data_IF_585627957460
#
_entry.id   IF_585627957460
#
_cell.length_a   1.000
_cell.length_b   1.000
_cell.length_c   1.000
_cell.angle_alpha   90.00
_cell.angle_beta   90.00
_cell.angle_gamma   90.00
#
_symmetry.space_group_name_H-M   'P 1'
#
loop_
_entity.id
_entity.type
_entity.pdbx_description
1 polymer ?
#
# COMPACT_ATOMS: atom_id res chain seq x y z
N UNK A 1 10.36 45.64 12.42
CA UNK A 1 11.16 44.13 13.31
C UNK A 1 10.35 42.96 11.97
N UNK A 2 11.43 42.62 11.18
CA UNK A 2 11.62 42.14 10.46
C UNK A 2 11.48 40.89 10.54
N UNK A 3 10.55 39.53 10.21
CA UNK A 3 10.78 38.26 10.04
C UNK A 3 11.86 37.78 8.51
N UNK A 4 13.19 37.43 8.37
CA UNK A 4 13.50 36.57 7.48
C UNK A 4 13.03 35.63 7.65
N UNK A 5 12.45 35.41 6.30
CA UNK A 5 12.19 33.92 5.56
C UNK A 5 13.34 32.96 5.40
N UNK A 6 13.23 31.93 6.51
CA UNK A 6 14.49 31.26 6.70
C UNK A 6 14.01 30.34 5.89
N UNK A 7 14.38 30.30 4.40
CA UNK A 7 14.30 28.90 3.20
C UNK A 7 14.25 28.21 3.94
N UNK A 8 13.70 27.11 4.47
CA UNK A 8 13.92 25.50 5.00
C UNK A 8 14.10 24.85 3.50
N UNK A 9 15.41 25.22 3.43
CA UNK A 9 15.79 24.37 1.74
C UNK A 9 15.81 22.77 2.25
N UNK A 10 14.67 22.28 2.62
CA UNK A 10 14.55 20.57 2.55
C UNK A 10 15.41 20.11 1.15
N UNK A 11 16.15 19.49 1.05
CA UNK A 11 17.07 18.84 0.00
C UNK A 11 15.97 18.12 -0.30
N UNK A 12 15.57 17.97 -1.50
CA UNK A 12 14.49 16.54 -1.96
C UNK A 12 15.46 15.49 -1.89
N UNK A 13 15.20 14.30 -0.84
CA UNK A 13 15.79 13.35 -1.29
C UNK A 13 15.26 12.85 -2.66
N UNK A 14 16.16 12.48 -3.51
CA UNK A 14 16.51 11.77 -4.89
C UNK A 14 14.92 10.64 -5.13
N UNK A 15 13.81 10.78 -6.00
CA UNK A 15 12.62 10.75 -5.73
C UNK A 15 12.64 8.94 -5.86
N UNK A 16 13.17 8.12 -5.58
CA UNK A 16 13.59 6.92 -5.71
C UNK A 16 13.65 6.42 -4.10
N UNK A 17 13.29 7.35 -3.10
CA UNK A 17 14.06 7.01 -1.92
C UNK A 17 12.63 7.83 -0.63
N UNK A 18 11.83 8.00 -1.23
CA UNK A 18 10.20 8.79 -0.76
C UNK A 18 9.75 7.49 0.07
N UNK A 19 10.40 7.56 1.68
CA UNK A 19 9.62 6.70 2.69
C UNK A 19 7.92 6.62 2.77
N UNK A 20 6.95 5.54 2.44
CA UNK A 20 5.81 6.37 2.81
C UNK A 20 5.16 6.13 4.16
N UNK A 21 4.27 7.19 4.46
CA UNK A 21 3.43 7.32 6.13
C UNK A 21 2.65 6.15 5.81
N UNK A 22 2.59 5.76 6.89
CA UNK A 22 1.78 4.25 7.08
C UNK A 22 1.13 4.82 8.58
N UNK A 23 -0.45 4.33 8.49
CA UNK A 23 -1.51 4.90 9.25
C UNK A 23 -2.11 3.75 9.79
N UNK A 24 -1.54 2.54 10.75
CA UNK A 24 -1.67 2.08 11.87
C UNK A 24 -2.82 2.36 13.22
N UNK A 25 -3.34 1.29 13.66
CA UNK A 25 -3.94 1.48 15.26
C UNK A 25 -5.29 0.62 15.01
N UNK A 26 -5.51 0.48 16.43
CA UNK A 26 -7.25 0.20 16.25
C UNK A 26 -8.10 0.51 15.88
N UNK A 27 -8.90 -0.08 15.68
CA UNK A 27 -10.40 0.16 14.80
C UNK A 27 -11.09 1.13 15.76
N UNK A 28 -11.66 2.16 15.50
CA UNK A 28 -12.33 3.62 16.37
C UNK A 28 -10.88 4.10 16.93
N UNK A 29 -9.99 4.19 16.68
CA UNK A 29 -8.94 5.45 17.08
C UNK A 29 -8.84 6.14 16.80
N UNK A 30 -9.46 6.60 15.91
CA UNK A 30 -9.27 8.01 14.87
C UNK A 30 -8.27 7.97 13.78
N UNK A 31 -7.90 7.08 13.35
CA UNK A 31 -6.88 6.44 12.30
C UNK A 31 -7.73 7.40 10.93
N UNK A 32 -8.83 7.45 10.73
CA UNK A 32 -9.66 8.13 9.34
C UNK A 32 -8.87 9.67 9.54
N UNK A 33 -9.26 10.28 10.50
CA UNK A 33 -8.62 11.41 10.69
C UNK A 33 -8.00 12.17 10.12
N UNK A 34 -7.07 10.81 10.87
CA UNK A 34 -5.09 11.26 10.89
C UNK A 34 -4.84 10.94 8.74
N UNK A 35 -5.70 10.26 8.47
CA UNK A 35 -5.54 9.99 7.26
C UNK A 35 -6.10 10.95 6.21
N UNK A 36 -7.13 11.67 6.51
CA UNK A 36 -7.50 12.92 5.84
C UNK A 36 -7.22 14.19 6.15
N UNK A 37 -6.12 14.07 7.21
CA UNK A 37 -5.24 15.51 7.56
C UNK A 37 -3.94 14.97 6.42
N UNK A 38 -3.26 14.01 6.64
CA UNK A 38 -2.52 13.94 5.37
C UNK A 38 -2.74 14.32 3.90
N UNK A 39 -4.23 13.59 3.90
CA UNK A 39 -4.63 14.13 2.13
C UNK A 39 -4.61 15.15 2.03
N UNK A 40 -4.82 16.51 2.86
CA UNK A 40 -4.82 17.73 2.89
C UNK A 40 -3.83 18.28 2.80
N UNK A 41 -2.66 17.52 3.78
CA UNK A 41 -1.52 17.88 2.93
C UNK A 41 -0.73 18.01 2.02
N UNK A 42 -1.73 16.99 1.09
CA UNK A 42 -0.83 16.52 -0.05
C UNK A 42 -0.60 15.24 -0.43
N UNK A 43 -0.44 14.17 0.80
CA UNK A 43 -0.02 12.88 0.25
C UNK A 43 -1.34 12.03 -0.18
N UNK A 44 -0.47 11.10 -1.07
CA UNK A 44 -1.40 10.15 -1.79
C UNK A 44 -1.45 8.99 -0.92
N UNK A 45 -3.07 8.79 -0.56
CA UNK A 45 -3.48 8.13 0.44
C UNK A 45 -3.79 6.36 0.10
N UNK A 46 -3.73 6.23 -1.51
CA UNK A 46 -4.24 5.36 -2.27
C UNK A 46 -5.63 5.68 -3.00
N UNK A 47 -6.48 5.02 -3.85
CA UNK A 47 -7.24 5.03 -4.63
C UNK A 47 -8.25 4.30 -4.40
N UNK A 48 -7.92 3.01 -3.56
CA UNK A 48 -8.74 1.77 -3.29
C UNK A 48 -8.95 1.94 -2.06
N UNK A 49 -10.17 2.83 -1.42
CA UNK A 49 -10.18 3.44 -0.70
C UNK A 49 -11.64 2.41 -0.04
N UNK A 50 -12.49 2.68 1.58
CA UNK A 50 -13.20 2.28 1.82
C UNK A 50 -13.99 3.80 2.47
N UNK A 51 -14.89 3.93 3.02
CA UNK A 51 -15.29 4.98 3.57
C UNK A 51 -14.68 5.25 4.73
N UNK A 52 -13.61 4.56 4.98
CA UNK A 52 -12.83 4.72 6.61
C UNK A 52 -11.39 5.07 6.15
N UNK A 53 -11.64 5.06 5.02
CA UNK A 53 -10.15 5.60 4.34
C UNK A 53 -9.02 4.26 4.68
N UNK A 54 -9.80 3.18 4.94
CA UNK A 54 -8.45 1.62 4.55
C UNK A 54 -8.33 1.57 3.11
N UNK A 55 -7.12 1.18 3.08
CA UNK A 55 -6.51 0.79 1.66
C UNK A 55 -6.80 -0.63 1.37
N UNK A 56 -7.80 -1.14 0.76
CA UNK A 56 -8.25 -2.11 0.68
C UNK A 56 -7.40 -2.97 -0.42
N UNK A 57 -6.86 -2.70 -1.12
CA UNK A 57 -5.55 -3.38 -2.08
C UNK A 57 -4.60 -3.97 -0.60
N UNK A 58 -4.21 -3.44 0.02
CA UNK A 58 -3.40 -3.21 1.37
C UNK A 58 -3.97 -4.42 2.11
N UNK A 59 -5.28 -4.25 2.45
CA UNK A 59 -5.97 -5.59 3.44
C UNK A 59 -6.38 -6.66 2.21
N UNK A 60 -6.63 -6.54 0.98
CA UNK A 60 -6.29 -8.17 0.56
C UNK A 60 -5.77 -8.90 0.14
N UNK A 61 -3.83 -7.85 -0.03
CA UNK A 61 -2.77 -8.60 -0.04
C UNK A 61 -2.27 -9.25 1.23
N UNK A 62 -2.30 -8.22 2.21
CA UNK A 62 -1.67 -8.94 3.59
C UNK A 62 -2.25 -9.72 5.10
N UNK A 63 -4.06 -9.35 4.83
CA UNK A 63 -4.97 -9.53 5.74
C UNK A 63 -5.73 -10.89 5.95
N UNK A 64 -4.83 -11.96 4.90
CA UNK A 64 -5.16 -12.85 4.78
C UNK A 64 -5.45 -14.03 5.92
N UNK A 65 -6.47 -14.69 6.03
CA UNK A 65 -6.33 -15.62 6.92
C UNK A 65 -4.95 -17.32 6.78
N UNK A 66 -5.18 -17.44 5.54
CA UNK A 66 -4.17 -18.27 4.57
C UNK A 66 -2.57 -18.22 4.80
N UNK A 67 -2.38 -16.54 5.23
CA UNK A 67 -1.42 -15.96 5.68
C UNK A 67 -0.52 -16.52 7.28
N UNK A 68 -1.59 -16.72 7.97
CA UNK A 68 -1.31 -17.12 9.73
C UNK A 68 -0.88 -18.43 9.94
N UNK A 69 0.07 -18.55 9.99
CA UNK A 69 1.07 -17.54 11.00
C UNK A 69 2.19 -16.72 10.09
N UNK A 70 1.83 -15.74 9.89
CA UNK A 70 2.89 -14.55 9.04
C UNK A 70 4.11 -15.31 8.62
N UNK A 71 4.96 -15.43 9.32
CA UNK A 71 6.76 -15.91 9.89
C UNK A 71 7.01 -16.72 8.69
N UNK A 72 5.38 -18.26 8.43
CA UNK A 72 5.99 -18.96 7.67
C UNK A 72 5.39 -18.74 6.24
N UNK A 73 5.16 -17.70 5.85
CA UNK A 73 5.07 -17.01 4.46
C UNK A 73 5.72 -15.67 3.82
N UNK A 74 6.78 -15.57 4.51
CA UNK A 74 7.35 -14.27 4.00
C UNK A 74 7.78 -14.35 2.48
N UNK A 75 7.95 -15.49 2.05
CA UNK A 75 8.21 -15.24 0.40
C UNK A 75 7.07 -14.84 -0.33
N UNK A 76 5.54 -15.10 0.47
CA UNK A 76 4.60 -14.52 -0.02
C UNK A 76 4.16 -12.64 -0.23
N UNK A 77 4.87 -12.75 1.33
CA UNK A 77 4.16 -11.38 1.66
C UNK A 77 5.06 -10.54 1.30
N UNK A 78 6.71 -10.81 0.83
CA UNK A 78 7.76 -9.88 0.19
C UNK A 78 7.20 -9.67 -1.32
N UNK A 79 6.43 -11.42 -2.46
CA UNK A 79 5.89 -11.05 -3.35
C UNK A 79 4.85 -9.91 -3.15
N UNK A 80 3.68 -10.11 -2.24
CA UNK A 80 2.20 -9.51 -2.07
C UNK A 80 3.11 -7.79 -2.39
N UNK A 81 4.02 -7.22 -1.08
CA UNK A 81 4.64 -6.39 -0.79
C UNK A 81 5.16 -5.13 -2.39
N UNK A 82 6.26 -6.32 -2.96
CA UNK A 82 6.93 -5.77 -3.83
C UNK A 82 5.99 -4.90 -5.19
N UNK A 83 4.96 -6.27 -5.32
CA UNK A 83 3.89 -5.66 -6.53
C UNK A 83 2.87 -4.44 -5.91
N UNK A 84 2.62 -4.78 -4.31
CA UNK A 84 2.05 -3.43 -3.93
C UNK A 84 2.67 -2.03 -3.87
N UNK A 85 4.11 -2.33 -3.79
CA UNK A 85 4.90 -0.79 -3.94
C UNK A 85 4.81 -0.49 -5.48
N UNK A 86 5.18 -1.39 -6.12
CA UNK A 86 5.14 -1.23 -7.65
C UNK A 86 4.02 -0.17 -8.27
N UNK A 87 2.77 -0.66 -7.53
CA UNK A 87 1.24 -0.01 -8.21
C UNK A 87 1.64 0.98 -7.81
N UNK A 88 1.78 1.56 -6.57
CA UNK A 88 2.12 2.78 -5.68
C UNK A 88 3.68 3.64 -6.61
N UNK A 89 4.26 3.16 -7.73
CA UNK A 89 5.02 4.09 -8.26
C UNK A 89 6.33 3.47 -7.72
N UNK A 90 6.62 2.83 -6.99
CA UNK A 90 8.12 2.68 -5.96
C UNK A 90 8.28 1.13 -6.58
N UNK A 91 9.20 1.51 -7.78
CA UNK A 91 9.75 0.20 -8.87
C UNK A 91 10.26 -0.42 -7.87
N UNK A 92 10.80 -1.58 -7.49
CA UNK A 92 11.51 -2.77 -6.72
C UNK A 92 12.99 -2.93 -7.92
N UNK A 93 13.40 -3.78 -7.29
CA UNK A 93 14.68 -3.91 -8.31
C UNK A 93 14.12 -5.47 -9.07
N UNK A 94 12.98 -5.69 -8.47
CA UNK A 94 12.19 -7.35 -9.23
C UNK A 94 11.20 -6.53 -10.52
N UNK A 95 11.35 -5.25 -10.86
CA UNK A 95 10.57 -4.77 -11.81
C UNK A 95 11.11 -5.06 -13.10
N UNK A 96 10.41 -5.66 -13.92
CA UNK A 96 11.34 -5.79 -15.38
C UNK A 96 10.01 -4.88 -16.39
N UNK A 97 8.71 -4.90 -16.31
CA UNK A 97 7.74 -4.67 -17.58
C UNK A 97 6.75 -4.42 -17.22
N UNK A 98 5.61 -3.53 -17.36
CA UNK A 98 4.40 -3.66 -17.34
C UNK A 98 3.74 -5.51 -17.28
N UNK A 99 3.78 -5.62 -18.40
CA UNK A 99 3.12 -7.50 -18.73
C UNK A 99 3.89 -8.12 -17.65
N UNK A 100 4.79 -8.21 -17.23
CA UNK A 100 5.31 -9.26 -15.91
C UNK A 100 4.70 -9.09 -14.89
N UNK A 101 4.68 -7.58 -14.72
CA UNK A 101 3.56 -7.28 -12.92
C UNK A 101 2.16 -7.62 -13.31
N UNK A 102 1.80 -7.50 -14.11
CA UNK A 102 0.07 -7.83 -14.54
C UNK A 102 -0.11 -9.43 -14.49
N UNK A 103 1.21 -9.99 -14.84
CA UNK A 103 1.16 -11.73 -15.08
C UNK A 103 1.31 -12.39 -13.48
N UNK A 104 2.33 -11.25 -12.77
CA UNK A 104 2.42 -12.18 -11.09
C UNK A 104 1.30 -11.34 -10.45
N UNK A 105 0.53 -10.57 -10.87
CA UNK A 105 -0.65 -10.07 -9.65
C UNK A 105 -1.42 -11.38 -10.43
N UNK A 106 -2.06 -11.81 -11.19
CA UNK A 106 -2.80 -12.63 -12.08
C UNK A 106 -2.54 -13.79 -10.99
N UNK A 107 -1.43 -14.29 -10.90
CA UNK A 107 -0.63 -15.49 -10.03
C UNK A 107 -1.18 -15.48 -8.88
N UNK A 108 -0.86 -14.37 -8.02
CA UNK A 108 -1.32 -13.86 -6.93
C UNK A 108 -2.87 -14.21 -6.50
N UNK A 109 -3.53 -13.25 -7.39
CA UNK A 109 -5.07 -13.44 -7.17
C UNK A 109 -5.36 -15.09 -7.41
N UNK A 110 -4.88 -15.33 -8.22
CA UNK A 110 -5.67 -16.78 -8.49
C UNK A 110 -5.19 -17.59 -7.16
N UNK A 111 -4.08 -16.93 -6.60
CA UNK A 111 -3.84 -17.88 -4.90
C UNK A 111 -4.61 -17.17 -4.52
N UNK A 112 -5.13 -16.23 -4.25
CA UNK A 112 -6.25 -15.67 -2.97
C UNK A 112 -7.36 -16.37 -3.66
N UNK A 113 -7.98 -16.48 -3.97
CA UNK A 113 -9.30 -17.27 -4.75
C UNK A 113 -9.48 -18.47 -4.42
N UNK A 114 -8.36 -19.09 -4.64
CA UNK A 114 -8.13 -20.33 -3.93
C UNK A 114 -7.72 -20.85 -2.30
N UNK A 115 -7.51 -19.80 -1.58
CA UNK A 115 -6.99 -20.24 -0.42
C UNK A 115 -7.82 -19.25 0.33
N UNK A 116 -8.45 -18.18 -0.07
CA UNK A 116 -8.86 -17.30 1.22
C UNK A 116 -10.63 -16.48 0.66
N UNK A 117 -11.00 -17.73 1.26
CA UNK A 117 -12.66 -17.06 0.51
C UNK A 117 -13.40 -16.22 1.16
N UNK A 118 -13.20 -15.49 2.14
CA UNK A 118 -13.95 -14.36 2.53
C UNK A 118 -13.68 -13.13 2.06
N UNK A 119 -13.00 -13.08 0.59
CA UNK A 119 -13.10 -11.95 -0.46
C UNK A 119 -14.03 -12.29 -1.14
N UNK A 120 -15.20 -11.68 -1.28
CA UNK A 120 -15.86 -12.01 -2.69
C UNK A 120 -15.53 -11.62 -3.95
N UNK A 121 -15.65 -12.47 -5.24
CA UNK A 121 -14.64 -12.92 -6.36
C UNK A 121 -14.67 -10.89 -6.78
N UNK A 122 -16.17 -9.94 -6.96
CA UNK A 122 -16.16 -9.14 -7.44
C UNK A 122 -15.08 -8.15 -6.93
N UNK A 123 -15.13 -8.03 -5.78
CA UNK A 123 -14.36 -6.72 -4.62
C UNK A 123 -12.80 -7.43 -5.52
N UNK A 124 -12.12 -9.06 -5.81
CA UNK A 124 -11.16 -9.40 -5.91
C UNK A 124 -10.82 -8.59 -7.24
N UNK A 125 -11.76 -8.61 -7.85
CA UNK A 125 -11.80 -8.05 -9.70
C UNK A 125 -11.62 -7.09 -9.58
N UNK A 126 -11.86 -5.84 -8.68
CA UNK A 126 -11.94 -4.29 -8.15
C UNK A 126 -10.51 -4.25 -8.18
N UNK A 127 -9.99 -5.32 -7.05
CA UNK A 127 -8.64 -4.77 -6.03
C UNK A 127 -7.36 -5.14 -7.21
N UNK A 128 -7.41 -6.34 -8.01
CA UNK A 128 -6.63 -6.33 -9.29
C UNK A 128 -6.70 -5.50 -10.13
N UNK A 129 -7.79 -4.52 -10.66
CA UNK A 129 -7.67 -3.34 -11.54
C UNK A 129 -6.93 -3.01 -10.95
N UNK A 130 -6.81 -2.00 -9.47
CA UNK A 130 -6.32 -1.50 -9.02
C UNK A 130 -4.60 -1.59 -9.07
N UNK A 131 -4.11 -3.00 -8.41
CA UNK A 131 -2.95 -3.21 -8.43
C UNK A 131 -2.43 -3.24 -9.87
N UNK A 132 -2.56 -3.64 -10.84
CA UNK A 132 -2.54 -3.25 -12.56
C UNK A 132 -2.20 -1.82 -13.34
N UNK A 133 -2.51 -1.06 -12.35
CA UNK A 133 -2.46 0.15 -12.57
C UNK A 133 -1.29 1.09 -11.94
N UNK A 134 -0.59 1.19 -12.98
CA UNK A 134 0.47 1.38 -12.31
C UNK A 134 0.67 3.00 -12.03
N UNK A 135 1.26 3.40 -11.00
CA UNK A 135 1.29 4.93 -11.01
C UNK A 135 2.49 5.56 -11.04
N UNK A 136 2.46 6.80 -11.21
CA UNK A 136 4.00 7.87 -11.35
C UNK A 136 4.09 7.59 -9.89
N UNK A 137 5.83 8.10 -9.90
CA UNK A 137 6.20 7.85 -8.76
C UNK A 137 6.23 9.02 -8.15
N UNK A 138 5.45 9.03 -7.04
CA UNK A 138 4.91 10.26 -5.79
C UNK A 138 5.57 10.47 -4.77
N UNK A 139 5.94 11.44 -4.31
CA UNK A 139 6.93 11.91 -3.25
C UNK A 139 6.60 11.48 -1.98
N UNK A 140 5.21 12.33 -1.77
CA UNK A 140 4.30 12.03 -0.56
C UNK A 140 3.18 10.98 -0.56
N UNK A 141 3.57 9.91 -0.61
CA UNK A 141 2.65 8.41 -0.39
C UNK A 141 2.52 8.00 0.53
N UNK A 142 1.59 7.28 1.04
CA UNK A 142 1.46 6.02 2.03
C UNK A 142 -0.15 5.35 2.12
N UNK A 143 -0.51 4.87 3.23
CA UNK A 143 -1.20 4.11 2.97
C UNK A 143 -2.49 4.00 4.68
N UNK A 144 -3.50 3.59 4.76
CA UNK A 144 -4.08 3.99 6.01
C UNK A 144 -4.63 2.61 6.18
N UNK A 145 -4.64 1.23 6.96
CA UNK A 145 -5.13 0.25 7.30
C UNK A 145 -4.80 -0.03 9.00
N UNK A 146 -6.00 -0.41 9.47
CA UNK A 146 -5.67 -0.29 10.99
C UNK A 146 -5.04 -1.13 11.92
N UNK A 147 -4.76 -2.86 10.82
CA UNK A 147 -4.10 -3.82 11.13
C UNK A 147 -2.34 -3.78 10.48
N UNK A 148 -2.67 -2.67 10.06
CA UNK A 148 -0.97 -2.69 9.65
C UNK A 148 0.23 -2.73 10.26
N UNK A 149 0.09 -2.99 11.29
CA UNK A 149 1.40 -3.10 12.68
C UNK A 149 1.29 -4.12 12.81
N UNK A 150 0.33 -4.92 12.90
CA UNK A 150 0.55 -6.30 13.05
C UNK A 150 1.48 -7.21 11.68
N UNK A 151 0.90 -7.10 10.75
CA UNK A 151 1.99 -7.13 9.32
C UNK A 151 3.79 -6.42 9.70
N UNK A 152 4.06 -5.03 9.70
CA UNK A 152 4.65 -4.50 9.25
C UNK A 152 6.19 -5.16 9.77
N UNK A 153 6.42 -6.07 11.14
CA UNK A 153 7.42 -6.57 11.38
C UNK A 153 8.17 -7.54 10.58
N UNK A 154 7.24 -7.82 9.47
CA UNK A 154 7.39 -9.25 8.78
C UNK A 154 7.35 -8.60 7.25
N UNK A 155 7.01 -6.92 7.00
CA UNK A 155 7.76 -6.78 5.42
C UNK A 155 9.14 -5.52 5.46
#
# INVERSE_FOLDING_TARGET
MSLTDENLNFACPSCSDAAPVVVGGMGGSGTRVIAQLLQSLGFDMGSDLNESLDDLSFTALFKRPSLWPLQDHLPQLDEALDLYLTCKGQKSASWRSQADHQARVAVLWDSIRRTDEWIDDGDLDTRMGFLNTLSVPILKWGWKEPNTHVVLPFL
#
